data_IF_608940399610
#
_entry.id   IF_608940399610
#
_cell.length_a   1.000
_cell.length_b   1.000
_cell.length_c   1.000
_cell.angle_alpha   90.00
_cell.angle_beta   90.00
_cell.angle_gamma   90.00
#
_symmetry.space_group_name_H-M   'P 1'
#
loop_
_entity.id
_entity.type
_entity.pdbx_description
1 polymer ?
#
# COMPACT_ATOMS: atom_id res chain seq x y z
N UNK A 1 11.89 4.82 17.39
CA UNK A 1 11.61 6.65 17.67
C UNK A 1 9.94 7.42 17.56
N UNK A 2 9.86 8.23 18.28
CA UNK A 2 8.62 8.89 18.03
C UNK A 2 8.61 9.74 17.68
N UNK A 3 7.08 9.84 16.72
CA UNK A 3 6.39 10.47 15.35
C UNK A 3 7.11 10.40 13.96
N UNK A 4 7.12 8.86 13.58
CA UNK A 4 7.72 8.69 12.44
C UNK A 4 6.73 7.52 11.86
N UNK A 5 6.47 7.43 10.77
CA UNK A 5 6.05 6.68 9.96
C UNK A 5 6.46 5.92 9.13
N UNK A 6 6.65 4.67 8.67
CA UNK A 6 7.41 3.67 8.15
C UNK A 6 6.19 3.62 6.95
N UNK A 7 6.48 3.48 5.47
CA UNK A 7 5.76 2.81 4.48
C UNK A 7 6.76 2.04 3.22
N UNK A 8 6.10 1.02 2.61
CA UNK A 8 6.60 -0.27 1.81
C UNK A 8 5.46 0.07 0.91
N UNK A 9 5.73 0.73 0.06
CA UNK A 9 4.14 0.93 -1.21
C UNK A 9 4.81 1.20 -2.57
N UNK A 10 4.01 0.87 -3.54
CA UNK A 10 4.38 1.23 -5.09
C UNK A 10 3.39 2.18 -5.64
N UNK A 11 4.24 2.87 -6.93
CA UNK A 11 3.66 3.91 -7.49
C UNK A 11 4.00 3.04 -9.04
N UNK A 12 3.09 3.47 -9.97
CA UNK A 12 3.29 3.68 -11.06
C UNK A 12 4.54 4.03 -11.75
N UNK A 13 4.53 3.50 -12.55
CA UNK A 13 5.59 4.35 -13.59
C UNK A 13 4.70 5.70 -14.29
N UNK A 14 5.28 6.74 -14.37
CA UNK A 14 4.48 7.74 -15.04
C UNK A 14 4.29 7.58 -16.54
N UNK A 15 5.50 6.78 -16.94
CA UNK A 15 5.58 6.43 -18.47
C UNK A 15 4.59 5.56 -19.21
N UNK A 16 4.00 4.76 -18.54
CA UNK A 16 3.04 3.51 -18.95
C UNK A 16 2.20 3.52 -17.78
N UNK A 17 1.33 4.48 -16.83
CA UNK A 17 0.67 3.77 -16.25
C UNK A 17 -0.98 4.43 -17.29
N UNK A 18 -1.69 3.62 -17.36
CA UNK A 18 -3.24 3.81 -18.01
C UNK A 18 -3.88 4.73 -17.98
N UNK A 19 -3.73 5.26 -16.52
CA UNK A 19 -4.51 6.38 -16.40
C UNK A 19 -3.48 7.03 -15.57
N UNK A 20 -3.76 8.93 -15.63
CA UNK A 20 -2.60 9.63 -15.74
C UNK A 20 -2.90 10.27 -13.92
N UNK A 21 -1.84 10.70 -13.72
CA UNK A 21 -2.20 11.49 -12.33
C UNK A 21 -3.02 10.51 -10.98
N UNK A 22 -2.47 10.82 -9.83
CA UNK A 22 -3.31 10.60 -8.65
C UNK A 22 -4.60 10.64 -8.24
N UNK A 23 -5.38 10.19 -7.79
CA UNK A 23 -4.65 8.48 -7.67
C UNK A 23 -5.83 7.44 -8.91
N UNK A 24 -6.08 7.94 -10.16
CA UNK A 24 -6.24 7.54 -11.34
C UNK A 24 -5.13 6.36 -11.78
N UNK A 25 -4.00 6.91 -11.97
CA UNK A 25 -2.46 5.56 -11.94
C UNK A 25 -2.95 5.07 -11.01
N UNK A 26 -3.36 4.45 -9.43
CA UNK A 26 -3.53 3.64 -8.92
C UNK A 26 -1.83 3.85 -7.39
N UNK A 27 -2.19 3.15 -6.60
CA UNK A 27 -1.03 3.40 -5.56
C UNK A 27 -1.59 2.08 -4.59
N UNK A 28 -0.36 1.22 -4.49
CA UNK A 28 -0.68 0.06 -3.47
C UNK A 28 0.54 0.04 -2.36
N UNK A 29 0.02 0.51 -0.66
CA UNK A 29 1.00 0.41 0.31
C UNK A 29 0.19 -0.73 0.69
N UNK A 30 1.70 -1.59 1.08
CA UNK A 30 1.98 -3.27 1.66
C UNK A 30 1.77 -2.58 3.42
N UNK A 31 2.35 -1.96 3.33
CA UNK A 31 2.37 -1.48 4.43
C UNK A 31 2.61 0.18 4.81
N UNK A 32 1.70 0.75 5.97
CA UNK A 32 2.07 1.89 6.48
C UNK A 32 2.04 1.88 7.97
N UNK A 33 2.85 2.33 8.69
CA UNK A 33 2.96 2.26 10.28
C UNK A 33 3.27 3.27 10.58
N UNK A 34 2.40 3.75 11.51
CA UNK A 34 2.14 5.04 12.93
C UNK A 34 2.71 4.51 13.82
N UNK A 35 3.86 5.53 14.48
CA UNK A 35 4.35 5.20 15.89
C UNK A 35 3.41 5.10 16.79
N UNK A 36 1.96 5.60 16.62
CA UNK A 36 0.86 6.05 17.31
C UNK A 36 0.09 4.58 17.50
N UNK A 37 0.19 3.56 16.45
CA UNK A 37 -0.51 2.23 16.65
C UNK A 37 0.45 1.06 16.52
N UNK A 38 -0.64 0.00 17.13
CA UNK A 38 -0.22 -1.05 17.58
C UNK A 38 -0.42 -1.87 16.61
N UNK A 39 -0.94 -1.67 15.55
CA UNK A 39 -1.15 -2.26 13.98
C UNK A 39 -0.32 -1.54 12.92
N UNK A 40 -0.56 -1.91 11.54
CA UNK A 40 -0.18 -1.61 10.06
C UNK A 40 -1.81 -1.46 9.75
N UNK A 41 -0.95 -0.43 8.81
CA UNK A 41 -2.38 0.02 7.60
C UNK A 41 -1.87 -0.64 6.37
N UNK A 42 -2.91 -1.24 5.41
CA UNK A 42 -2.72 -1.41 3.92
C UNK A 42 -4.07 -0.90 3.54
N UNK A 43 -3.37 0.10 2.49
CA UNK A 43 -3.82 0.61 1.39
C UNK A 43 -4.04 0.30 0.00
N UNK A 44 -4.97 0.28 -0.84
CA UNK A 44 -5.29 0.53 -2.27
C UNK A 44 -6.03 1.97 -2.95
N UNK A 45 -5.23 2.34 -3.77
CA UNK A 45 -5.82 3.45 -4.10
C UNK A 45 -5.98 3.71 -5.12
N UNK A 46 -7.30 4.25 -5.87
CA UNK A 46 -7.32 4.13 -7.47
C UNK A 46 -8.64 5.59 -7.43
N UNK A 47 -9.04 6.07 -8.55
CA UNK A 47 -9.94 6.94 -8.79
C UNK A 47 -11.39 6.08 -8.33
N UNK A 48 -11.66 5.09 -8.27
CA UNK A 48 -12.96 4.16 -7.62
C UNK A 48 -12.86 4.08 -6.19
N UNK A 49 -11.52 4.33 -5.40
CA UNK A 49 -11.56 3.86 -3.97
C UNK A 49 -11.68 5.33 -3.33
N UNK A 50 -11.12 6.56 -4.12
CA UNK A 50 -10.45 7.85 -3.07
C UNK A 50 -12.08 8.52 -3.67
N UNK A 51 -12.43 8.44 -5.21
CA UNK A 51 -13.42 9.57 -5.45
C UNK A 51 -14.77 8.85 -5.15
N UNK A 52 -14.71 7.61 -6.38
CA UNK A 52 -16.22 7.21 -6.47
C UNK A 52 -17.35 6.37 -4.94
N UNK A 53 -16.13 5.53 -4.54
CA UNK A 53 -16.74 5.24 -3.52
C UNK A 53 -15.73 5.38 -2.35
N UNK A 54 -15.53 6.24 -1.32
CA UNK A 54 -14.29 6.87 -0.18
C UNK A 54 -15.09 5.80 0.99
N UNK A 55 -16.41 5.28 1.28
CA UNK A 55 -16.78 4.76 1.95
C UNK A 55 -16.03 3.02 1.93
N UNK A 56 -15.21 2.60 0.99
CA UNK A 56 -14.92 1.32 1.22
C UNK A 56 -13.98 1.06 2.38
N UNK A 57 -13.22 -0.46 2.26
CA UNK A 57 -12.54 -0.78 3.12
C UNK A 57 -10.94 -0.90 2.58
N UNK A 58 -10.62 -0.22 1.72
CA UNK A 58 -9.66 -0.21 0.89
C UNK A 58 -8.59 0.99 1.48
N UNK A 59 -8.68 1.84 1.90
CA UNK A 59 -8.27 2.74 2.50
C UNK A 59 -7.68 2.77 3.82
N UNK A 60 -6.44 2.75 3.80
CA UNK A 60 -5.75 2.68 5.71
C UNK A 60 -6.54 1.23 6.43
N UNK A 61 -6.74 -0.14 5.57
CA UNK A 61 -7.71 -1.04 6.42
C UNK A 61 -6.20 -1.44 7.51
N UNK A 62 -6.96 -1.29 8.93
CA UNK A 62 -5.94 -1.62 9.72
C UNK A 62 -5.63 -3.69 9.95
N UNK A 63 -4.69 -3.73 9.90
CA UNK A 63 -4.22 -5.00 9.90
C UNK A 63 -3.57 -5.55 11.61
N UNK A 64 -3.92 -6.20 12.08
CA UNK A 64 -3.47 -6.38 13.72
C UNK A 64 -2.85 -8.01 13.17
N UNK A 65 -3.79 -8.89 12.13
CA UNK A 65 -3.39 -10.16 11.98
C UNK A 65 -1.82 -10.65 11.41
N UNK A 66 -1.18 -11.23 12.18
CA UNK A 66 0.52 -11.74 11.39
C UNK A 66 1.31 -10.63 12.12
N UNK A 67 0.94 -9.29 13.07
CA UNK A 67 1.55 -8.18 12.87
C UNK A 67 2.55 -8.45 14.15
N UNK A 68 3.64 -8.21 14.25
CA UNK A 68 4.59 -8.33 15.64
C UNK A 68 5.21 -7.22 16.31
N UNK A 69 4.55 -6.34 16.78
CA UNK A 69 4.98 -5.26 17.02
C UNK A 69 6.62 -5.33 17.42
N UNK A 70 7.41 -4.05 17.30
CA UNK A 70 8.66 -4.15 17.48
C UNK A 70 10.06 -5.84 16.83
N UNK A 71 9.34 -6.14 16.52
CA UNK A 71 10.07 -6.83 15.48
C UNK A 71 10.11 -7.04 13.97
N UNK A 72 11.19 -8.11 13.60
CA UNK A 72 11.10 -7.88 12.10
C UNK A 72 9.86 -8.70 11.67
N UNK A 73 9.52 -7.74 10.41
CA UNK A 73 7.73 -8.55 10.00
C UNK A 73 8.21 -8.79 8.44
N UNK A 74 7.50 -9.60 7.76
CA UNK A 74 7.63 -9.47 6.41
C UNK A 74 6.26 -9.18 6.14
N UNK A 75 6.11 -8.47 4.40
CA UNK A 75 5.26 -7.88 4.38
C UNK A 75 5.56 -8.17 2.71
N UNK A 76 4.23 -9.11 2.33
CA UNK A 76 3.96 -9.65 0.87
C UNK A 76 2.75 -9.06 0.21
N UNK A 77 3.05 -8.72 -1.78
CA UNK A 77 2.15 -8.58 -2.07
C UNK A 77 2.37 -9.32 -3.15
N UNK A 78 0.87 -10.03 -3.73
CA UNK A 78 0.96 -10.84 -4.95
C UNK A 78 0.19 -10.00 -6.04
N UNK A 79 0.66 -9.32 -7.44
CA UNK A 79 -0.17 -9.06 -8.04
C UNK A 79 -0.09 -9.53 -9.05
N UNK A 80 -1.41 -10.24 -9.22
CA UNK A 80 -2.59 -10.85 -10.44
C UNK A 80 -2.82 -10.37 -11.15
N UNK A 81 -3.23 -11.30 -12.23
CA UNK A 81 -3.80 -10.43 -13.44
C UNK A 81 -5.27 -9.94 -13.12
N UNK A 82 -6.35 -10.33 -11.92
CA UNK A 82 -7.83 -9.99 -11.67
C UNK A 82 -7.69 -9.84 -9.82
N UNK A 83 -6.18 -9.76 -9.47
CA UNK A 83 -6.52 -9.25 -7.96
C UNK A 83 -4.96 -8.97 -7.44
N UNK A 84 -5.20 -8.20 -6.71
CA UNK A 84 -4.14 -7.99 -5.43
C UNK A 84 -4.10 -8.46 -4.19
N UNK A 85 -3.16 -9.64 -3.37
CA UNK A 85 -3.39 -9.79 -2.16
C UNK A 85 -2.50 -9.54 -1.67
N UNK A 86 -2.66 -9.69 -0.35
CA UNK A 86 -1.85 -8.97 1.05
C UNK A 86 -1.11 -9.77 1.94
N UNK A 87 -0.63 -9.76 2.54
CA UNK A 87 0.10 -10.76 3.12
C UNK A 87 0.84 -10.14 4.34
N UNK A 88 0.82 -10.23 5.63
CA UNK A 88 1.89 -10.12 6.95
C UNK A 88 2.26 -11.45 7.41
N UNK A 89 3.51 -11.33 7.32
CA UNK A 89 3.96 -12.88 8.19
C UNK A 89 3.71 -14.24 7.72
N UNK A 90 3.02 -14.36 6.18
CA UNK A 90 2.73 -15.13 5.32
C UNK A 90 0.87 -15.51 5.51
N UNK A 91 0.25 -14.73 6.40
CA UNK A 91 -0.80 -14.60 6.63
C UNK A 91 -1.55 -13.85 5.86
N UNK A 92 -2.74 -14.50 5.27
CA UNK A 92 -3.78 -13.74 4.01
C UNK A 92 -4.26 -12.43 4.83
N UNK A 93 -4.26 -10.94 4.41
CA UNK A 93 -4.58 -9.97 5.27
C UNK A 93 -5.67 -9.23 4.50
N UNK A 94 -5.31 -8.87 2.93
CA UNK A 94 -6.42 -8.67 1.91
C UNK A 94 -6.21 -8.94 1.08
N UNK A 95 -7.59 -8.73 0.27
CA UNK A 95 -7.62 -9.04 -1.39
C UNK A 95 -8.55 -7.77 -1.92
N UNK A 96 -7.84 -7.26 -2.85
CA UNK A 96 -8.28 -6.88 -4.00
C UNK A 96 -8.81 -6.85 -5.11
N UNK A 97 -9.78 -7.34 -5.79
CA UNK A 97 -10.03 -7.27 -7.03
C UNK A 97 -10.88 -6.63 -8.03
N UNK A 98 -10.04 -7.13 -8.85
CA UNK A 98 -10.79 -6.97 -10.68
C UNK A 98 -12.39 -6.49 -10.58
N UNK A 99 -12.88 -5.32 -10.41
CA UNK A 99 -14.36 -5.84 -10.75
C UNK A 99 -15.13 -6.16 -12.40
N UNK A 100 -14.24 -6.08 -13.52
CA UNK A 100 -14.42 -5.90 -14.79
C UNK A 100 -15.30 -5.12 -14.95
N UNK A 101 -15.35 -3.56 -14.48
CA UNK A 101 -16.78 -2.78 -14.72
C UNK A 101 -16.72 -2.29 -16.36
N UNK A 102 -17.93 -2.79 -16.41
CA UNK A 102 -18.16 -2.24 -17.89
C UNK A 102 -17.98 -1.18 -18.58
N UNK A 103 -17.71 0.12 -17.50
CA UNK A 103 -17.33 1.91 -17.46
C UNK A 103 -15.96 2.23 -16.54
N UNK A 104 -14.96 0.98 -17.02
CA UNK A 104 -13.94 0.90 -16.04
C UNK A 104 -12.92 2.23 -16.47
N UNK A 105 -13.21 2.85 -17.72
CA UNK A 105 -12.62 3.97 -18.07
C UNK A 105 -12.83 5.42 -17.55
N UNK A 106 -14.33 5.32 -16.84
CA UNK A 106 -14.42 6.32 -16.28
C UNK A 106 -14.53 6.10 -14.34
N UNK A 107 -14.28 4.99 -13.97
CA UNK A 107 -14.42 4.70 -12.78
C UNK A 107 -13.18 3.89 -12.60
N UNK A 108 -12.31 3.43 -13.68
CA UNK A 108 -10.71 3.42 -12.83
C UNK A 108 -10.26 2.69 -11.74
N UNK A 109 -11.49 1.92 -11.54
CA UNK A 109 -11.15 1.14 -10.51
C UNK A 109 -10.13 -0.31 -10.71
N UNK A 110 -9.67 -0.56 -11.52
CA UNK A 110 -8.46 -1.34 -11.55
C UNK A 110 -7.36 -0.47 -12.79
N UNK A 111 -6.18 0.26 -12.64
CA UNK A 111 -5.24 0.72 -12.50
C UNK A 111 -3.82 0.12 -12.67
N UNK A 112 -4.21 -1.41 -12.07
CA UNK A 112 -3.26 -1.64 -11.75
C UNK A 112 -2.51 -2.96 -12.74
N UNK A 113 -2.04 -2.67 -14.03
CA UNK A 113 -1.76 -3.26 -15.18
C UNK A 113 -0.63 -2.52 -15.64
N UNK A 114 -0.01 -1.70 -15.52
CA UNK A 114 1.26 -0.80 -15.22
C UNK A 114 2.47 -1.52 -14.70
N UNK A 115 3.46 -0.94 -15.01
CA UNK A 115 4.76 -1.03 -14.36
C UNK A 115 5.16 -0.34 -13.09
N UNK A 116 5.36 -0.73 -11.87
CA UNK A 116 5.44 -0.12 -10.49
C UNK A 116 6.47 -0.03 -10.19
N UNK A 117 7.14 1.03 -9.43
CA UNK A 117 8.34 1.21 -8.39
C UNK A 117 8.02 0.40 -7.23
N UNK A 118 9.03 0.31 -6.35
CA UNK A 118 8.90 0.12 -5.48
C UNK A 118 9.62 1.58 -4.41
N UNK A 119 8.54 1.60 -3.17
CA UNK A 119 9.74 3.04 -2.54
C UNK A 119 9.28 2.23 -1.11
N UNK A 120 10.55 2.60 0.13
CA UNK A 120 10.51 2.55 0.83
C UNK A 120 10.68 4.12 1.93
N UNK A 121 10.01 4.45 2.88
CA UNK A 121 10.06 5.62 3.09
C UNK A 121 9.98 5.22 4.73
N UNK A 122 10.41 6.28 5.10
CA UNK A 122 9.93 6.74 6.39
C UNK A 122 9.51 8.39 6.46
N UNK A 123 9.10 9.36 7.24
CA UNK A 123 8.32 10.67 7.24
C UNK A 123 7.70 10.88 8.71
N UNK A 124 7.97 11.94 9.00
CA UNK A 124 7.19 12.47 10.43
C UNK A 124 5.81 12.14 10.02
N UNK A 125 5.16 11.73 11.59
CA UNK A 125 3.60 11.48 11.18
C UNK A 125 3.09 12.83 12.46
N UNK A 126 2.39 13.05 12.22
CA UNK A 126 1.43 14.45 13.10
C UNK A 126 2.57 15.53 13.08
N UNK A 127 3.10 15.82 12.24
CA UNK A 127 4.18 17.24 11.55
C UNK A 127 4.60 17.88 12.88
N UNK A 128 5.47 17.80 13.55
CA UNK A 128 5.94 17.73 14.73
C UNK A 128 7.54 17.44 14.49
N UNK A 129 8.52 18.39 15.11
CA UNK A 129 9.88 18.23 15.10
C UNK A 129 10.45 16.84 15.64
N UNK A 130 11.04 16.14 14.91
CA UNK A 130 11.65 14.88 14.89
C UNK A 130 12.51 15.00 16.40
N UNK A 131 12.90 14.80 17.67
CA UNK A 131 14.05 14.98 18.34
C UNK A 131 14.78 14.31 18.37
N UNK A 132 14.89 13.25 17.78
CA UNK A 132 16.05 12.44 17.34
C UNK A 132 15.90 11.83 15.47
N UNK A 133 16.99 11.23 15.19
CA UNK A 133 16.85 10.79 13.99
C UNK A 133 15.63 9.61 14.16
N UNK A 134 14.65 9.02 13.36
CA UNK A 134 13.46 7.78 12.98
C UNK A 134 14.53 6.99 11.73
N UNK A 135 14.43 5.64 12.10
CA UNK A 135 15.39 4.90 11.67
C UNK A 135 14.28 3.59 10.96
N UNK A 136 14.13 3.25 9.46
CA UNK A 136 13.42 2.05 9.29
C UNK A 136 14.47 1.25 8.57
N UNK A 137 14.27 -0.13 9.23
CA UNK A 137 15.41 -1.19 9.12
C UNK A 137 14.69 -1.99 8.23
N UNK A 138 15.94 -2.26 7.30
CA UNK A 138 15.22 -3.45 5.88
C UNK A 138 15.92 -4.25 5.95
N UNK A 139 15.55 -5.54 5.94
CA UNK A 139 16.77 -6.70 5.95
C UNK A 139 17.08 -6.80 4.14
N UNK A 140 15.80 -6.85 4.17
CA UNK A 140 15.51 -7.84 2.47
C UNK A 140 14.21 -7.52 1.55
N UNK A 141 14.78 -6.97 0.17
CA UNK A 141 13.42 -6.69 -0.29
C UNK A 141 13.66 -7.90 -1.89
N UNK A 142 12.64 -8.72 -1.78
CA UNK A 142 12.36 -9.85 -3.53
C UNK A 142 11.26 -9.70 -4.19
N UNK A 143 11.62 -9.64 -4.99
CA UNK A 143 10.42 -9.88 -6.21
C UNK A 143 11.13 -10.74 -6.99
N UNK A 144 9.71 -11.41 -7.38
CA UNK A 144 9.37 -12.78 -8.18
C UNK A 144 8.61 -12.61 -9.11
N UNK A 145 8.87 -13.55 -10.45
CA UNK A 145 7.58 -13.73 -11.25
C UNK A 145 6.84 -14.86 -10.81
N UNK A 146 5.43 -14.84 -10.83
CA UNK A 146 4.92 -15.86 -10.71
C UNK A 146 4.62 -16.60 -11.84
#
# INVERSE_FOLDING_TARGET
>A
SDNAGQAFWLMPDSRYQIYKGWPDGGEIDILEHSYLHDYIQQTVHSHYIDVVDPSNNYQGKPVYKGYNPGQYNIYGLDILENSLVFYTNGEKTMTYENMHLANETEMKQWPFISDYYIILSTSPVGAKNLSAPSYMYVDWVRVTKL
#
